data_IF_229298192640
#
_entry.id   IF_229298192640
#
_cell.length_a   1.000
_cell.length_b   1.000
_cell.length_c   1.000
_cell.angle_alpha   90.00
_cell.angle_beta   90.00
_cell.angle_gamma   90.00
#
_symmetry.space_group_name_H-M   'P 1'
#
loop_
_entity.id
_entity.type
_entity.pdbx_description
1 polymer ?
#
# COMPACT_ATOMS: atom_id res chain seq x y z
N UNK A 1 14.26 5.41 10.72
CA UNK A 1 14.47 6.06 9.28
C UNK A 1 13.15 5.20 8.59
N UNK A 2 11.83 6.50 7.55
CA UNK A 2 11.43 6.20 7.09
C UNK A 2 12.04 6.75 5.25
N UNK A 3 11.00 5.97 4.32
CA UNK A 3 11.69 5.86 3.05
C UNK A 3 10.47 6.68 2.46
N UNK A 4 10.71 7.42 2.37
CA UNK A 4 9.75 8.52 1.51
C UNK A 4 9.05 7.66 -0.11
N UNK A 5 7.55 7.58 -0.18
CA UNK A 5 6.81 7.59 -0.94
C UNK A 5 5.79 8.28 -2.01
N UNK A 6 5.62 7.53 -3.26
CA UNK A 6 4.79 8.81 -4.04
C UNK A 6 3.90 7.20 -5.07
N UNK A 7 2.85 6.90 -4.00
CA UNK A 7 2.44 6.17 -4.93
C UNK A 7 0.84 6.49 -5.66
N UNK A 8 0.67 6.13 -7.00
CA UNK A 8 -0.68 6.69 -7.68
C UNK A 8 -1.05 5.28 -8.02
N UNK A 9 -2.52 5.66 -8.78
CA UNK A 9 -2.97 4.63 -9.94
C UNK A 9 -4.49 4.67 -9.62
N UNK A 10 -4.72 3.52 -9.76
CA UNK A 10 -6.47 2.53 -9.42
C UNK A 10 -6.92 2.02 -9.21
N UNK A 11 -7.89 1.49 -8.36
CA UNK A 11 -8.14 -0.04 -8.26
C UNK A 11 -9.64 -0.03 -8.58
N UNK A 12 -10.21 -1.29 -8.89
CA UNK A 12 -12.12 -1.23 -9.12
C UNK A 12 -12.17 -2.26 -7.85
N UNK A 13 -12.36 -1.54 -6.52
CA UNK A 13 -12.75 -1.68 -5.02
C UNK A 13 -14.23 -1.43 -5.46
N UNK A 14 -15.34 -2.36 -5.08
CA UNK A 14 -16.20 -2.09 -5.16
C UNK A 14 -16.87 -2.01 -3.58
N UNK A 15 -17.27 -0.47 -3.82
CA UNK A 15 -18.30 0.49 -2.86
C UNK A 15 -18.96 -0.85 -1.25
N UNK A 16 -19.56 -1.89 -2.22
CA UNK A 16 -20.22 -3.40 -0.99
C UNK A 16 -19.05 -3.74 -0.38
N UNK A 17 -17.54 -3.80 -1.15
CA UNK A 17 -16.55 -4.58 -0.24
C UNK A 17 -16.13 -3.79 0.37
N UNK A 18 -16.33 -2.40 0.91
CA UNK A 18 -15.80 -1.41 1.57
C UNK A 18 -15.44 -1.85 3.34
N UNK A 19 -16.53 -1.79 3.98
CA UNK A 19 -16.44 -2.56 5.40
C UNK A 19 -15.65 -3.69 5.30
N UNK A 20 -15.77 -4.52 4.74
CA UNK A 20 -14.59 -5.60 5.15
C UNK A 20 -13.36 -5.64 4.35
N UNK A 21 -12.99 -4.43 3.59
CA UNK A 21 -11.81 -4.16 3.33
C UNK A 21 -11.05 -3.59 3.86
N UNK A 22 -11.67 -2.61 5.09
CA UNK A 22 -11.52 -2.09 6.01
C UNK A 22 -10.93 -3.19 6.82
N UNK A 23 -11.53 -3.94 7.44
CA UNK A 23 -12.25 -4.59 8.59
C UNK A 23 -10.45 -5.45 8.17
N UNK A 24 -10.28 -6.13 7.26
CA UNK A 24 -8.90 -7.03 6.68
C UNK A 24 -7.87 -6.24 6.95
N UNK A 25 -7.81 -4.59 6.66
CA UNK A 25 -6.78 -4.05 6.13
C UNK A 25 -6.03 -3.49 7.85
N UNK A 26 -7.12 -3.34 8.94
CA UNK A 26 -6.73 -2.84 10.04
C UNK A 26 -6.18 -3.87 10.83
N UNK A 27 -6.77 -5.03 10.71
CA UNK A 27 -6.50 -6.54 11.15
C UNK A 27 -4.51 -6.64 10.62
N UNK A 28 -4.93 -6.57 9.37
CA UNK A 28 -2.94 -6.78 8.68
C UNK A 28 -1.96 -6.00 9.10
N UNK A 29 -2.78 -4.61 9.68
CA UNK A 29 -1.31 -3.57 9.45
C UNK A 29 -1.22 -3.72 11.01
N UNK A 30 -2.86 -3.93 12.48
CA UNK A 30 -2.37 -4.16 13.40
C UNK A 30 -1.49 -5.59 13.83
N UNK A 31 -1.38 -6.10 12.95
CA UNK A 31 -0.36 -6.86 12.86
C UNK A 31 1.02 -6.98 12.88
N UNK A 32 1.99 -5.97 12.50
CA UNK A 32 2.57 -5.17 12.37
C UNK A 32 2.86 -4.25 13.05
N UNK A 33 4.66 -4.26 13.23
CA UNK A 33 4.85 -2.64 14.13
C UNK A 33 4.81 -2.14 13.10
N UNK A 34 4.19 -0.81 13.55
CA UNK A 34 4.63 0.77 12.69
C UNK A 34 3.43 1.32 13.64
N UNK A 35 3.15 2.40 13.05
CA UNK A 35 2.65 3.77 13.63
C UNK A 35 1.01 3.61 13.65
N UNK A 36 0.57 2.80 13.08
CA UNK A 36 -0.94 2.48 13.52
C UNK A 36 -1.15 1.74 14.34
N UNK A 37 -1.81 2.46 15.37
CA UNK A 37 -1.88 1.81 17.12
C UNK A 37 -3.86 1.69 17.19
N UNK A 38 -4.32 0.38 16.54
CA UNK A 38 -5.91 0.30 17.10
C UNK A 38 -6.10 0.66 18.05
N UNK A 39 -5.72 0.45 19.10
CA UNK A 39 -5.97 1.09 20.92
C UNK A 39 -5.59 2.88 20.95
N UNK A 40 -5.15 3.50 20.27
CA UNK A 40 -5.08 4.87 19.86
C UNK A 40 -5.32 5.68 19.21
N UNK A 41 -5.44 5.34 17.90
CA UNK A 41 -5.66 5.83 16.81
C UNK A 41 -7.39 5.95 16.63
N UNK A 42 -8.21 7.18 16.82
CA UNK A 42 -9.75 7.09 16.89
C UNK A 42 -10.04 6.56 15.28
N UNK A 43 -10.81 6.34 15.21
CA UNK A 43 -12.11 5.90 13.74
C UNK A 43 -11.60 5.84 12.74
N UNK A 44 -10.52 5.21 12.25
CA UNK A 44 -9.80 4.79 10.55
C UNK A 44 -10.88 3.79 10.40
N UNK A 45 -11.89 4.39 9.84
CA UNK A 45 -13.41 3.51 9.67
C UNK A 45 -13.44 3.85 8.46
N UNK A 46 -12.68 4.47 7.29
CA UNK A 46 -12.06 4.16 5.58
C UNK A 46 -11.20 4.02 5.53
N UNK A 47 -11.20 3.15 4.32
CA UNK A 47 -10.04 2.50 3.50
C UNK A 47 -8.99 4.41 3.13
N UNK A 48 -9.73 5.78 3.16
CA UNK A 48 -9.11 6.70 3.79
C UNK A 48 -8.23 7.40 4.66
N UNK A 49 -8.50 7.17 5.36
CA UNK A 49 -8.13 7.17 6.91
C UNK A 49 -7.14 6.21 6.90
N UNK A 50 -6.92 4.80 6.82
CA UNK A 50 -6.36 4.05 6.67
C UNK A 50 -4.66 3.96 5.83
N UNK A 51 -5.28 4.43 4.54
CA UNK A 51 -4.29 5.06 3.53
C UNK A 51 -2.95 6.32 3.88
N UNK A 52 -3.16 6.68 5.19
CA UNK A 52 -2.14 7.54 5.35
C UNK A 52 -1.38 7.00 6.25
N UNK A 53 -1.65 6.01 7.06
CA UNK A 53 -0.53 5.15 6.94
C UNK A 53 0.47 4.59 6.68
N UNK A 54 -0.65 4.06 5.42
CA UNK A 54 -0.21 3.03 4.08
C UNK A 54 1.30 4.47 3.16
N UNK A 55 1.47 5.66 3.76
CA UNK A 55 2.02 6.53 2.83
C UNK A 55 1.10 7.11 1.40
N UNK A 56 -0.21 7.07 1.88
CA UNK A 56 -1.12 7.37 0.21
C UNK A 56 -2.75 8.00 0.58
N UNK A 57 -2.73 8.85 -0.41
CA UNK A 57 -3.92 9.71 -0.25
C UNK A 57 -4.98 8.89 -1.05
N UNK A 58 -5.67 8.47 -0.46
CA UNK A 58 -7.26 7.70 -1.19
C UNK A 58 -8.35 8.69 -1.32
N UNK A 59 -8.73 8.43 -2.55
CA UNK A 59 -9.99 8.96 -3.27
C UNK A 59 -10.81 8.22 -3.26
N UNK A 60 -12.14 7.95 -2.86
CA UNK A 60 -13.39 7.08 -3.64
C UNK A 60 -14.27 7.78 -4.65
N UNK A 61 -14.35 6.82 -5.87
CA UNK A 61 -15.45 7.20 -6.99
C UNK A 61 -16.38 6.20 -7.16
N UNK A 62 -17.47 5.65 -6.65
CA UNK A 62 -18.06 4.53 -6.55
C UNK A 62 -17.08 3.32 -6.34
N UNK A 63 -17.54 2.53 -7.43
CA UNK A 63 -16.50 1.26 -7.31
C UNK A 63 -15.31 1.10 -7.35
N UNK A 64 -14.70 2.31 -7.36
CA UNK A 64 -13.26 2.30 -7.36
C UNK A 64 -12.48 3.40 -6.44
N UNK A 65 -11.43 3.32 -6.45
CA UNK A 65 -10.46 4.25 -5.58
C UNK A 65 -9.34 4.79 -6.73
N UNK A 66 -8.68 5.71 -6.18
CA UNK A 66 -7.55 6.31 -6.78
C UNK A 66 -6.57 6.99 -5.84
N UNK A 67 -5.35 6.21 -5.55
CA UNK A 67 -4.42 6.89 -5.21
C UNK A 67 -3.47 7.60 -5.22
N UNK A 68 -3.32 8.31 -4.55
CA UNK A 68 -2.77 10.09 -4.99
C UNK A 68 -1.32 10.32 -3.49
N UNK A 69 -0.50 10.69 -3.63
CA UNK A 69 0.56 11.09 -2.78
C UNK A 69 -0.28 11.84 -2.20
N UNK A 70 0.30 11.52 -0.72
CA UNK A 70 -0.08 12.43 0.94
C UNK A 70 1.06 13.60 0.37
N UNK A 71 0.44 14.88 0.38
CA UNK A 71 1.31 15.84 0.57
C UNK A 71 1.29 16.48 2.19
N UNK A 72 0.06 16.14 2.77
CA UNK A 72 0.02 16.74 4.18
C UNK A 72 0.26 15.95 5.19
N UNK A 73 0.63 14.59 4.82
CA UNK A 73 0.90 13.62 6.15
C UNK A 73 2.44 13.30 5.73
N UNK A 74 2.74 12.26 6.50
CA UNK A 74 4.25 11.73 6.33
C UNK A 74 4.52 10.85 5.76
N UNK A 75 4.59 10.32 4.31
CA UNK A 75 4.25 9.41 3.99
C UNK A 75 5.53 8.52 3.33
N UNK A 76 5.76 7.53 4.99
CA UNK A 76 6.19 7.05 4.96
C UNK A 76 6.34 5.41 4.20
N UNK A 77 6.89 4.76 3.98
CA UNK A 77 6.88 2.86 3.77
C UNK A 77 7.34 2.46 5.20
N UNK A 78 6.73 1.26 5.21
CA UNK A 78 6.63 0.61 6.46
C UNK A 78 5.95 -0.61 5.98
N UNK A 79 6.43 -1.84 7.34
CA UNK A 79 5.32 -3.09 6.90
C UNK A 79 4.29 -3.30 7.18
N UNK A 80 3.41 -1.91 7.74
CA UNK A 80 2.10 -1.39 8.25
C UNK A 80 1.46 -1.03 6.41
N UNK A 81 2.46 -0.49 5.40
CA UNK A 81 2.01 0.53 4.27
C UNK A 81 1.91 -1.09 3.48
N UNK A 82 3.19 -1.90 3.43
CA UNK A 82 3.01 -3.46 2.76
C UNK A 82 1.79 -4.16 3.07
N UNK A 83 1.65 -4.07 4.49
CA UNK A 83 0.22 -4.43 4.69
C UNK A 83 -1.50 -4.26 3.97
N UNK A 84 -0.98 -2.89 4.32
CA UNK A 84 -2.35 -2.21 3.68
C UNK A 84 -2.77 -2.47 2.40
N UNK A 85 -1.52 -2.50 1.34
CA UNK A 85 -1.93 -3.11 -0.26
C UNK A 85 -1.88 -4.47 -0.52
N UNK A 86 -1.00 -5.61 0.59
CA UNK A 86 -1.81 -7.08 0.29
C UNK A 86 -3.20 -7.15 0.80
N UNK A 87 -3.67 -6.73 2.05
CA UNK A 87 -4.96 -7.15 2.63
C UNK A 87 -5.87 -6.49 1.91
N UNK A 88 -5.84 -5.41 1.00
CA UNK A 88 -7.00 -5.08 0.20
C UNK A 88 -7.30 -5.88 -1.18
N UNK A 89 -6.37 -6.52 -1.22
CA UNK A 89 -6.45 -7.98 -2.87
C UNK A 89 -7.22 -8.36 -2.69
N UNK A 90 -7.69 -9.30 -2.18
CA UNK A 90 -8.91 -10.55 -1.85
C UNK A 90 -10.02 -9.14 -2.45
N UNK A 91 -10.30 -7.81 -2.33
CA UNK A 91 -11.49 -7.06 -2.54
C UNK A 91 -11.95 -6.22 -3.61
N UNK A 92 -10.21 -6.48 -4.41
CA UNK A 92 -9.99 -5.50 -5.90
C UNK A 92 -10.10 -6.85 -7.09
N UNK A 93 -11.25 -6.05 -7.57
CA UNK A 93 -11.52 -6.99 -9.13
C UNK A 93 -10.62 -6.44 -10.09
N UNK A 94 -10.07 -5.78 -10.22
CA UNK A 94 -8.48 -5.19 -11.02
C UNK A 94 -7.77 -3.96 -10.45
N UNK A 95 -6.59 -3.25 -10.86
CA UNK A 95 -6.22 -2.35 -11.30
C UNK A 95 -4.53 -2.48 -10.88
N UNK A 96 -4.01 -1.12 -10.76
CA UNK A 96 -2.44 -1.23 -10.33
C UNK A 96 -2.32 -0.04 -9.62
N UNK A 97 -1.26 0.06 -8.34
CA UNK A 97 -0.80 0.73 -7.83
C UNK A 97 0.53 1.10 -8.07
N UNK A 98 1.33 2.36 -8.45
CA UNK A 98 2.53 2.47 -8.70
C UNK A 98 2.98 3.59 -7.67
N UNK A 99 4.31 2.93 -7.27
CA UNK A 99 4.87 3.27 -6.05
C UNK A 99 6.61 4.04 -6.65
N UNK A 100 6.75 5.62 -6.12
CA UNK A 100 7.97 5.48 -6.86
C UNK A 100 8.44 5.97 -4.77
N UNK A 101 9.80 5.76 -4.94
CA UNK A 101 10.69 5.83 -3.72
C UNK A 101 11.36 7.06 -4.13
N UNK A 102 11.47 7.96 -2.40
CA UNK A 102 12.98 8.75 -2.58
C UNK A 102 13.98 8.76 -3.13
N UNK A 103 14.69 7.17 -3.78
CA UNK A 103 15.89 7.56 -4.14
C UNK A 103 15.57 6.83 -5.73
N UNK A 104 14.47 7.28 -6.50
CA UNK A 104 13.62 6.94 -7.76
C UNK A 104 13.54 5.16 -8.10
N UNK A 105 13.30 4.13 -6.65
CA UNK A 105 13.18 3.29 -6.78
C UNK A 105 11.55 3.62 -7.37
N UNK A 106 11.16 2.42 -8.46
CA UNK A 106 10.01 2.30 -8.86
C UNK A 106 9.58 0.55 -8.50
N UNK A 107 8.57 0.16 -8.19
CA UNK A 107 8.02 -0.66 -8.16
C UNK A 107 5.55 -0.32 -8.00
N UNK A 108 5.19 -1.67 -8.41
CA UNK A 108 4.23 -1.53 -8.20
C UNK A 108 3.34 -2.91 -7.84
N UNK A 109 1.98 -2.40 -7.20
CA UNK A 109 1.31 -3.75 -7.13
C UNK A 109 0.22 -3.67 -8.54
N UNK A 110 0.08 -5.21 -8.93
CA UNK A 110 -0.91 -5.32 -10.02
C UNK A 110 -1.98 -6.23 -9.18
N UNK A 111 -2.73 -5.87 -9.42
CA UNK A 111 -4.08 -6.42 -9.18
C UNK A 111 -4.90 -6.79 -10.09
N UNK A 112 -5.21 -8.45 -9.55
CA UNK A 112 -6.76 -9.34 -10.51
C UNK A 112 -7.00 -10.56 -9.69
N UNK A 113 -8.48 -10.51 -9.92
CA UNK A 113 -9.21 -11.44 -9.27
C UNK A 113 -8.47 -12.07 -7.79
N UNK A 114 -8.55 -10.89 -7.29
CA UNK A 114 -8.13 -10.96 -5.06
C UNK A 114 -7.25 -11.07 -5.14
N UNK A 115 -5.74 -11.20 -5.81
CA UNK A 115 -4.68 -11.48 -5.89
C UNK A 115 -4.01 -10.25 -6.49
N UNK A 116 -2.56 -9.97 -5.40
CA UNK A 116 -2.18 -8.81 -5.75
C UNK A 116 -0.47 -9.78 -6.04
N UNK A 117 0.18 -8.73 -7.14
CA UNK A 117 1.49 -9.32 -7.56
C UNK A 117 2.40 -8.34 -7.64
N UNK A 118 3.65 -8.21 -6.77
CA UNK A 118 4.41 -6.80 -6.85
C UNK A 118 5.15 -7.10 -8.21
N UNK A 119 5.48 -5.95 -9.40
CA UNK A 119 6.65 -5.81 -10.19
C UNK A 119 7.73 -4.70 -10.09
N UNK A 120 8.90 -5.21 -9.76
CA UNK A 120 9.65 -4.43 -9.53
C UNK A 120 10.25 -4.24 -8.19
N UNK A 121 11.45 -3.92 -7.52
CA UNK A 121 11.94 -3.50 -6.34
C UNK A 121 11.52 -2.57 -5.74
N UNK A 122 10.81 -3.42 -4.78
CA UNK A 122 10.88 -2.19 -3.52
C UNK A 122 11.79 -2.16 -2.93
N UNK A 123 11.63 -0.68 -2.81
CA UNK A 123 13.31 0.31 -2.50
C UNK A 123 13.42 0.43 -1.10
N UNK A 124 12.38 0.01 -0.62
CA UNK A 124 12.15 -0.04 1.34
C UNK A 124 13.29 -0.95 1.95
N UNK A 125 12.65 -1.90 1.01
CA UNK A 125 13.50 -3.00 1.80
C UNK A 125 14.05 -4.16 0.79
N UNK A 126 14.40 -3.85 -0.65
CA UNK A 126 14.91 -4.25 -1.85
C UNK A 126 14.05 -6.14 -2.00
N UNK A 127 13.16 -6.29 -1.75
CA UNK A 127 12.26 -7.07 -1.84
C UNK A 127 11.98 -7.31 -3.93
N UNK A 128 11.27 -8.30 -4.23
CA UNK A 128 10.52 -8.57 -5.47
C UNK A 128 8.96 -8.85 -5.09
N UNK A 129 8.59 -9.45 -3.72
CA UNK A 129 7.45 -9.75 -3.31
C UNK A 129 6.98 -9.27 -2.02
N UNK A 130 6.23 -9.03 -1.89
CA UNK A 130 5.33 -8.65 -0.63
C UNK A 130 5.73 -9.29 0.76
N UNK A 131 6.32 -8.71 1.84
CA UNK A 131 7.38 -9.09 2.79
C UNK A 131 8.60 -10.01 2.46
N UNK A 132 9.02 -10.28 1.02
CA UNK A 132 9.88 -10.85 0.84
C UNK A 132 11.52 -10.82 1.35
N UNK A 133 12.22 -11.76 0.81
CA UNK A 133 13.72 -11.33 1.57
C UNK A 133 14.44 -10.44 0.43
N UNK A 134 15.35 -9.38 0.98
CA UNK A 134 15.70 -8.72 0.24
C UNK A 134 16.72 -9.17 -0.95
N UNK A 135 17.02 -8.62 -1.97
CA UNK A 135 17.73 -9.43 -3.30
C UNK A 135 18.69 -8.46 -3.80
N UNK A 136 19.96 -9.98 -3.77
CA UNK A 136 20.83 -8.71 -4.33
C UNK A 136 20.79 -7.87 -5.75
N UNK A 137 20.90 -6.88 -5.56
CA UNK A 137 20.98 -5.64 -6.52
C UNK A 137 21.64 -5.96 -7.63
N UNK A 138 21.42 -6.41 -9.36
CA UNK A 138 22.38 -6.61 -10.42
C UNK A 138 23.42 -5.75 -10.35
N UNK A 139 25.01 -5.58 -9.93
CA UNK A 139 25.73 -4.13 -10.33
C UNK A 139 25.63 -4.05 -11.49
N UNK A 140 25.07 -3.03 -11.25
CA UNK A 140 25.42 -1.93 -12.59
C UNK A 140 26.73 -2.19 -12.97
N UNK A 141 26.45 -2.89 -14.16
CA UNK A 141 28.26 -2.79 -14.98
C UNK A 141 28.01 -1.35 -16.03
N UNK A 142 29.36 -0.14 -15.17
CA UNK A 142 29.47 0.40 -16.20
C UNK A 142 29.72 0.68 -17.60
#
# INVERSE_FOLDING_TARGET
MGYLVRPSGRLNLPQSDDAAAVTAVQAAMAARDGWFKPDVLPTDDTLADLAEVAGAYVMRDGDWIEFGYDDEGDPKWSDQATAFYVAIAPFVRSGTVHIEGEDGAHWSYAYADGQVTQQGWNGWDGSIEPFGEQVDLPSAHP
#
